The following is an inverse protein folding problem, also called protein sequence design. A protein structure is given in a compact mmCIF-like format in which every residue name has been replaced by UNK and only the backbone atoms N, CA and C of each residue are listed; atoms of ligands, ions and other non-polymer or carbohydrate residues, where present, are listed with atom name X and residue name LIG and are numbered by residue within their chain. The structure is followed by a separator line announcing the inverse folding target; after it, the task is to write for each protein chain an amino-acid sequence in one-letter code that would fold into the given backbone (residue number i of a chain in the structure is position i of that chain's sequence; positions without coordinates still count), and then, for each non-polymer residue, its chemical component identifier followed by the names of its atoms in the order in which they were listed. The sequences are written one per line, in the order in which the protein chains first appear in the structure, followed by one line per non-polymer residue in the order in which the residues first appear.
data_IF_389890198573
#
_entry.id   IF_389890198573
#
_cell.length_a   1.000
_cell.length_b   1.000
_cell.length_c   1.000
_cell.angle_alpha   90.00
_cell.angle_beta   90.00
_cell.angle_gamma   90.00
#
_symmetry.space_group_name_H-M   'P 1'
#
loop_
_entity.id
_entity.type
_entity.pdbx_description
1 polymer ?
#
# COMPACT_ATOMS: atom_id res chain seq x y z
N UNK A 1 3.57 -7.32 0.35
CA UNK A 1 2.46 -7.05 -0.28
C UNK A 1 1.59 -6.49 0.35
N UNK A 2 0.87 -5.62 -0.17
CA UNK A 2 0.10 -4.37 0.21
C UNK A 2 -1.18 -4.30 -0.25
N UNK A 3 -2.28 -3.36 0.02
CA UNK A 3 -3.55 -3.17 -1.26
C UNK A 3 -3.43 -1.34 -1.12
N UNK A 4 -3.66 -0.69 -2.52
CA UNK A 4 -3.67 0.70 -2.44
C UNK A 4 -4.80 0.63 -3.47
N UNK A 5 -5.00 1.83 -3.28
CA UNK A 5 -6.19 2.40 -4.11
C UNK A 5 -5.55 3.47 -4.75
N UNK A 6 -5.63 3.30 -5.98
CA UNK A 6 -5.26 4.12 -7.06
C UNK A 6 -5.52 5.59 -7.52
N UNK A 7 -4.95 6.55 -6.75
CA UNK A 7 -5.82 7.75 -7.32
C UNK A 7 -5.93 8.17 -8.71
N UNK A 8 -5.02 7.49 -9.40
CA UNK A 8 -4.95 7.36 -10.99
C UNK A 8 -6.45 6.58 -11.69
N UNK A 9 -6.88 5.81 -11.44
CA UNK A 9 -7.54 4.58 -11.99
C UNK A 9 -8.68 4.61 -11.00
N UNK A 10 -8.42 4.91 -9.78
CA UNK A 10 -10.03 4.61 -8.83
C UNK A 10 -9.44 3.37 -8.32
N UNK A 11 -8.97 2.21 -8.91
CA UNK A 11 -9.23 0.96 -8.62
C UNK A 11 -8.02 0.69 -7.34
N UNK A 12 -8.99 -0.76 -6.37
CA UNK A 12 -7.98 -1.29 -5.49
C UNK A 12 -7.23 -2.09 -5.87
N UNK A 13 -5.88 -2.52 -5.93
CA UNK A 13 -5.04 -3.40 -6.65
C UNK A 13 -4.12 -3.54 -5.20
N UNK A 14 -3.60 -4.86 -5.53
CA UNK A 14 -2.29 -5.24 -4.73
C UNK A 14 -0.91 -4.80 -5.63
N UNK A 15 -0.26 -4.51 -4.46
CA UNK A 15 0.82 -3.63 -5.05
C UNK A 15 2.14 -5.25 -4.22
N UNK A 16 2.75 -5.37 -5.28
CA UNK A 16 3.94 -6.53 -5.15
C UNK A 16 5.50 -5.86 -4.92
N UNK A 17 6.18 -6.44 -3.91
CA UNK A 17 7.47 -5.94 -3.93
C UNK A 17 8.14 -5.46 -4.66
N UNK A 18 8.03 -6.18 -6.34
CA UNK A 18 8.58 -6.02 -7.22
C UNK A 18 8.05 -4.81 -8.17
N UNK A 19 7.49 -4.14 -7.74
CA UNK A 19 6.75 -3.31 -8.26
C UNK A 19 7.24 -1.25 -7.40
N UNK A 20 8.05 -1.77 -6.55
CA UNK A 20 8.46 -0.45 -5.39
C UNK A 20 9.68 -0.33 -5.83
N UNK A 21 9.66 0.82 -6.69
CA UNK A 21 10.87 1.73 -7.60
C UNK A 21 12.07 2.48 -6.07
N UNK A 22 11.38 2.50 -5.21
CA UNK A 22 11.76 3.40 -3.87
C UNK A 22 11.47 3.48 -2.42
N UNK A 23 12.24 3.16 -1.55
CA UNK A 23 11.37 3.59 0.13
C UNK A 23 12.06 4.87 0.53
N UNK A 24 11.72 5.38 0.94
CA UNK A 24 12.37 6.71 2.26
C UNK A 24 11.73 6.40 3.24
N UNK A 25 12.96 7.41 4.19
CA UNK A 25 12.55 7.31 5.34
C UNK A 25 11.39 8.98 5.18
N UNK A 26 10.38 8.45 6.60
CA UNK A 26 9.35 9.76 6.93
C UNK A 26 9.04 10.12 8.03
N UNK A 27 8.92 11.17 8.83
CA UNK A 27 8.45 10.77 10.20
C UNK A 27 7.53 10.29 11.05
N UNK A 28 6.52 9.62 9.99
CA UNK A 28 5.38 8.91 10.21
C UNK A 28 5.49 7.59 9.22
N UNK A 29 6.90 7.14 9.51
CA UNK A 29 7.80 6.07 8.78
C UNK A 29 7.66 6.26 7.39
N UNK A 30 8.20 4.68 6.74
CA UNK A 30 9.18 4.36 5.68
C UNK A 30 7.58 4.42 4.58
N UNK A 31 7.84 5.40 3.61
CA UNK A 31 7.11 5.87 2.53
C UNK A 31 7.82 4.54 0.92
N UNK A 32 6.80 4.04 0.18
CA UNK A 32 7.51 3.70 -1.19
C UNK A 32 6.83 4.39 -1.82
N UNK A 33 7.48 4.41 -3.08
CA UNK A 33 7.18 4.78 -4.39
C UNK A 33 6.98 3.63 -5.33
N UNK A 34 6.13 3.64 -5.93
CA UNK A 34 5.84 2.06 -6.81
C UNK A 34 5.24 2.50 -7.98
N UNK A 35 4.98 1.56 -8.83
CA UNK A 35 3.69 1.86 -10.00
C UNK A 35 2.73 0.86 -9.86
N UNK A 36 1.73 1.15 -10.18
CA UNK A 36 0.21 0.93 -10.02
C UNK A 36 0.18 0.20 -11.36
N UNK A 37 -0.47 -0.88 -11.36
CA UNK A 37 -1.18 -1.64 -12.69
C UNK A 37 -1.76 -0.93 -13.67
N UNK A 38 -2.33 0.44 -13.70
CA UNK A 38 -2.20 1.13 -14.62
C UNK A 38 -1.22 2.08 -15.35
N UNK A 39 -0.06 1.87 -14.59
CA UNK A 39 1.46 2.39 -15.24
C UNK A 39 1.74 3.96 -13.97
N UNK A 40 0.70 4.59 -13.30
CA UNK A 40 0.63 5.54 -12.87
C UNK A 40 1.33 5.43 -11.48
N UNK A 41 2.37 6.15 -11.24
CA UNK A 41 3.49 6.15 -9.70
C UNK A 41 2.69 6.89 -9.14
N UNK A 42 2.97 6.05 -7.87
CA UNK A 42 2.11 6.35 -6.07
C UNK A 42 3.31 5.86 -5.48
N UNK A 43 2.64 7.09 -4.16
CA UNK A 43 3.58 6.58 -3.68
C UNK A 43 2.67 6.52 -1.88
N UNK A 44 2.95 5.87 -0.96
CA UNK A 44 2.36 5.36 0.53
C UNK A 44 3.16 4.61 1.37
N UNK A 45 2.71 5.00 2.53
CA UNK A 45 3.27 4.33 3.72
C UNK A 45 3.58 2.73 3.77
N UNK A 46 4.62 2.81 3.92
CA UNK A 46 4.82 1.21 3.66
C UNK A 46 4.94 -0.01 4.67
N UNK A 47 3.77 -0.43 5.40
CA UNK A 47 3.72 -1.36 6.41
C UNK A 47 4.39 -2.28 5.72
N UNK A 48 5.40 -2.68 6.77
CA UNK A 48 5.99 -3.81 6.65
C UNK A 48 5.82 -4.92 7.64
N UNK A 49 5.05 -4.40 8.77
CA UNK A 49 4.12 -5.48 9.24
C UNK A 49 2.76 -6.14 8.50
N UNK A 50 2.73 -7.56 8.93
CA UNK A 50 1.84 -8.04 9.14
C UNK A 50 0.30 -7.59 9.14
N UNK A 51 -0.29 -6.79 7.91
CA UNK A 51 -1.88 -6.88 8.70
C UNK A 51 -2.01 -7.08 9.69
N UNK A 52 -2.61 -6.55 10.80
CA UNK A 52 -3.26 -7.40 12.14
C UNK A 52 -4.80 -7.39 11.49
N UNK A 53 -5.30 -8.12 11.43
CA UNK A 53 -6.70 -8.31 10.96
C UNK A 53 -7.66 -8.52 12.00
N UNK A 54 -8.19 -7.11 12.34
CA UNK A 54 -8.99 -6.87 13.59
C UNK A 54 -10.17 -7.15 13.34
N UNK A 55 -10.32 -8.71 13.82
CA UNK A 55 -11.62 -9.47 13.77
C UNK A 55 -12.90 -8.29 14.57
N UNK A 56 -13.51 -7.81 13.51
CA UNK A 56 -14.91 -7.35 13.78
C UNK A 56 -15.75 -8.66 14.45
N UNK A 57 -15.99 -8.73 15.82
CA UNK A 57 -16.67 -9.62 16.18
C UNK A 57 -18.45 -8.85 16.09
N UNK A 58 -19.15 -9.18 15.09
CA UNK A 58 -20.56 -8.87 15.22
C UNK A 58 -20.80 -9.41 16.45
N UNK A 59 -21.69 -8.71 17.46
CA UNK A 59 -22.40 -9.54 18.70
C UNK A 59 -23.59 -9.25 17.82
N UNK A 60 -24.35 -10.68 18.45
CA UNK A 60 -25.63 -10.49 17.66
C UNK A 60 -26.63 -10.62 18.64
#
# INVERSE_FOLDING_TARGET
MFTHVCTACAKRQLIFPSQVTAVAESEQGPVATFTCWCGAEQSALYSLAPATSSKVVLAA
#
